data_IF_227731851899
#
_entry.id   IF_227731851899
#
_cell.length_a   1.000
_cell.length_b   1.000
_cell.length_c   1.000
_cell.angle_alpha   90.00
_cell.angle_beta   90.00
_cell.angle_gamma   90.00
#
_symmetry.space_group_name_H-M   'P 1'
#
loop_
_entity.id
_entity.type
_entity.pdbx_description
1 polymer ?
#
# COMPACT_ATOMS: atom_id res chain seq x y z
N UNK A 1 7.94 0.11 -0.55
CA UNK A 1 8.86 -0.50 -0.13
C UNK A 1 7.96 -0.35 1.56
N UNK A 2 8.86 -1.51 2.31
CA UNK A 2 8.51 -1.40 3.65
C UNK A 2 9.71 -0.98 4.25
N UNK A 3 9.81 -0.46 5.25
CA UNK A 3 11.10 0.28 6.29
C UNK A 3 11.77 -0.65 7.16
N UNK A 4 11.14 -1.91 7.45
CA UNK A 4 12.05 -3.19 8.22
C UNK A 4 12.46 -3.78 7.27
N UNK A 5 12.03 -3.89 5.81
CA UNK A 5 12.98 -4.36 4.77
C UNK A 5 12.81 -3.61 3.20
N UNK A 6 13.84 -2.49 3.53
CA UNK A 6 13.78 -1.62 2.26
C UNK A 6 14.35 -2.58 1.12
N UNK A 7 14.93 -3.65 1.09
CA UNK A 7 15.79 -3.77 0.03
C UNK A 7 14.88 -4.94 -0.85
N UNK A 8 13.49 -5.13 -0.65
CA UNK A 8 12.55 -5.70 -1.05
C UNK A 8 11.46 -5.06 -1.54
N UNK A 9 11.02 -5.11 -2.54
CA UNK A 9 9.84 -4.45 -3.01
C UNK A 9 8.33 -4.89 -1.97
N UNK A 10 7.62 -4.30 -1.43
CA UNK A 10 6.26 -4.66 -0.84
C UNK A 10 5.07 -5.05 -1.54
N UNK A 11 5.32 -4.43 -2.36
CA UNK A 11 3.57 -4.70 -3.87
C UNK A 11 4.16 -3.60 -4.67
N UNK A 12 2.98 -3.18 -5.67
CA UNK A 12 2.82 -2.07 -6.56
C UNK A 12 1.64 -1.77 -6.56
N UNK A 13 1.89 -0.76 -7.28
CA UNK A 13 0.38 0.32 -7.22
C UNK A 13 -0.25 0.09 -8.46
N UNK A 14 -1.42 -0.34 -8.60
CA UNK A 14 -2.51 -0.58 -9.68
C UNK A 14 -3.28 0.58 -9.94
N UNK A 15 -3.62 1.27 -9.31
CA UNK A 15 -4.78 2.21 -9.77
C UNK A 15 -4.09 3.71 -8.38
N UNK A 16 -4.41 4.70 -8.92
CA UNK A 16 -4.31 5.80 -8.59
C UNK A 16 -5.20 7.14 -8.46
N UNK A 17 -5.75 7.67 -7.59
CA UNK A 17 -6.41 9.05 -7.80
C UNK A 17 -6.77 10.11 -6.91
N UNK A 18 -6.64 11.22 -7.50
CA UNK A 18 -7.25 12.29 -6.53
C UNK A 18 -8.41 12.44 -6.20
N UNK A 19 -8.96 13.06 -4.77
CA UNK A 19 -10.38 13.31 -4.22
C UNK A 19 -10.61 14.82 -4.81
N UNK A 20 -11.47 15.41 -4.90
CA UNK A 20 -12.07 17.09 -5.04
C UNK A 20 -10.83 17.64 -3.96
N UNK A 21 -10.80 17.08 -3.10
CA UNK A 21 -9.90 17.91 -1.78
C UNK A 21 -8.98 17.72 -2.16
N UNK A 22 -8.14 17.05 -3.22
CA UNK A 22 -6.91 16.33 -3.39
C UNK A 22 -5.94 15.58 -2.80
N UNK A 23 -7.05 14.83 -1.82
CA UNK A 23 -6.11 13.89 -1.25
C UNK A 23 -5.96 12.52 -2.34
N UNK A 24 -4.78 12.12 -2.01
CA UNK A 24 -4.49 10.70 -3.08
C UNK A 24 -4.88 9.30 -2.49
N UNK A 25 -5.78 8.68 -3.46
CA UNK A 25 -6.05 7.39 -2.61
C UNK A 25 -5.51 6.25 -3.89
N UNK A 26 -4.90 5.07 -3.03
CA UNK A 26 -4.56 4.03 -4.77
C UNK A 26 -4.71 3.05 -4.16
N UNK A 27 -4.83 1.40 -5.17
CA UNK A 27 -5.41 0.86 -5.26
C UNK A 27 -3.66 0.25 -5.47
N UNK A 28 -3.59 -1.10 -4.21
CA UNK A 28 -2.02 -1.45 -4.65
C UNK A 28 -2.04 -3.07 -4.30
N UNK A 29 -1.95 -3.73 -5.02
CA UNK A 29 -1.38 -5.40 -4.69
C UNK A 29 0.28 -5.59 -3.79
N UNK A 30 -0.40 -6.36 -2.70
CA UNK A 30 0.54 -5.99 -1.75
C UNK A 30 1.50 -7.58 -0.86
N UNK A 31 2.87 -7.63 -0.76
CA UNK A 31 2.44 -9.54 -0.27
C UNK A 31 1.51 -9.26 1.02
N UNK A 32 1.00 -10.46 1.12
CA UNK A 32 -0.04 -11.03 2.05
C UNK A 32 0.93 -10.43 3.65
N UNK A 33 1.62 -10.94 4.06
CA UNK A 33 2.79 -10.70 5.20
C UNK A 33 2.82 -9.62 5.79
N UNK A 34 2.76 -8.51 4.37
CA UNK A 34 3.27 -7.01 4.34
C UNK A 34 1.64 -6.19 4.93
N UNK A 35 0.45 -6.94 4.22
CA UNK A 35 -0.49 -6.29 4.14
C UNK A 35 -1.45 -5.88 5.58
N UNK A 36 -1.33 -4.56 5.96
CA UNK A 36 -2.29 -3.79 7.13
C UNK A 36 -1.00 -3.61 7.98
N UNK A 37 0.11 -3.53 7.79
CA UNK A 37 1.22 -3.39 8.95
C UNK A 37 1.72 -1.73 8.12
N UNK A 38 2.09 -1.30 8.96
CA UNK A 38 2.59 0.30 8.87
C UNK A 38 3.87 0.60 8.15
N UNK A 39 4.48 1.46 8.12
CA UNK A 39 5.72 1.77 7.37
C UNK A 39 5.76 1.27 6.12
N UNK A 40 4.46 1.50 5.57
CA UNK A 40 5.08 1.32 4.03
C UNK A 40 5.04 2.60 3.03
N UNK A 41 6.15 2.70 2.22
CA UNK A 41 6.42 3.92 1.56
C UNK A 41 6.12 3.21 0.26
N UNK A 42 6.35 4.85 -0.55
CA UNK A 42 6.08 4.68 -2.31
C UNK A 42 7.19 4.91 -2.81
N UNK A 43 7.53 4.42 -3.83
CA UNK A 43 8.87 4.37 -4.39
C UNK A 43 10.23 4.05 -3.72
N UNK A 44 10.87 4.79 -2.66
CA UNK A 44 11.69 4.23 -1.62
C UNK A 44 11.20 3.92 -0.22
N UNK A 45 12.08 3.41 0.67
CA UNK A 45 11.84 3.10 2.36
C UNK A 45 11.77 4.48 2.74
N UNK A 46 12.42 5.43 2.74
CA UNK A 46 12.13 6.81 3.39
C UNK A 46 10.86 7.84 1.94
N UNK A 47 10.67 7.80 0.88
CA UNK A 47 9.48 7.68 0.28
C UNK A 47 8.06 8.55 1.44
N UNK A 48 7.54 8.76 0.24
CA UNK A 48 5.96 9.20 0.71
C UNK A 48 5.14 7.55 1.52
N UNK A 49 5.08 8.33 2.98
CA UNK A 49 4.39 7.17 4.00
C UNK A 49 2.79 6.80 3.35
N UNK A 50 2.43 6.05 3.27
CA UNK A 50 0.93 5.25 2.55
C UNK A 50 0.28 4.58 3.91
N UNK A 51 -0.66 4.93 4.09
CA UNK A 51 -1.82 4.19 5.13
C UNK A 51 -2.94 3.41 4.52
N UNK A 52 -2.88 2.26 5.01
CA UNK A 52 -3.51 0.62 4.34
C UNK A 52 -5.38 1.60 4.72
N UNK A 53 -6.01 1.69 4.04
CA UNK A 53 -7.58 1.79 4.08
C UNK A 53 -7.78 0.44 4.42
N UNK A 54 -8.86 1.30 4.59
CA UNK A 54 -10.35 0.01 4.56
C UNK A 54 -11.27 -0.44 3.57
N UNK A 55 -10.77 -1.53 2.60
CA UNK A 55 -11.33 -1.83 1.12
C UNK A 55 -13.00 -1.98 1.54
N UNK A 56 -13.91 -1.44 0.07
CA UNK A 56 -15.10 -1.75 0.79
C UNK A 56 -15.59 -2.83 0.18
N UNK A 57 -14.60 -3.80 0.63
CA UNK A 57 -15.11 -5.28 0.13
C UNK A 57 -14.29 -6.10 0.35
N UNK A 58 -14.58 -7.49 1.09
CA UNK A 58 -14.06 -8.19 1.81
C UNK A 58 -12.83 -9.36 0.59
N UNK A 59 -11.58 -9.13 0.78
CA UNK A 59 -10.50 -9.43 0.46
C UNK A 59 -10.91 -11.24 1.25
N UNK A 60 -11.41 -12.24 0.08
CA UNK A 60 -11.06 -13.82 0.70
C UNK A 60 -9.61 -14.28 0.73
N UNK A 61 -9.42 -14.97 1.42
CA UNK A 61 -7.84 -15.59 1.87
C UNK A 61 -8.14 -17.10 0.24
N UNK A 62 -6.96 -17.03 -0.53
CA UNK A 62 -6.88 -18.07 -1.27
C UNK A 62 -7.04 -19.12 -0.62
N UNK A 63 -7.74 -20.51 -0.41
CA UNK A 63 -7.32 -21.86 0.40
C UNK A 63 -6.21 -22.76 -0.07
#
# INVERSE_FOLDING_TARGET
MHSADPGQPCGVVVNAAQDETGQWAALAALKIALAGQAGLHLGAADGPEIVPGTLPYVVIDPE
#
